data_IF_316858637912
#
_entry.id   IF_316858637912
#
_cell.length_a   1.000
_cell.length_b   1.000
_cell.length_c   1.000
_cell.angle_alpha   90.00
_cell.angle_beta   90.00
_cell.angle_gamma   90.00
#
_symmetry.space_group_name_H-M   'P 1'
#
loop_
_entity.id
_entity.type
_entity.pdbx_description
1 polymer ?
#
# COMPACT_ATOMS: atom_id res chain seq x y z
N UNK A 1 3.27 -12.51 -2.27
CA UNK A 1 4.44 -12.12 -2.41
C UNK A 1 5.24 -12.95 -3.42
N UNK A 2 5.88 -12.42 -4.59
CA UNK A 2 6.76 -13.76 -5.45
C UNK A 2 8.24 -13.10 -5.97
N UNK A 3 8.88 -13.59 -5.26
CA UNK A 3 10.23 -13.16 -5.79
C UNK A 3 10.78 -13.27 -7.28
N UNK A 4 11.41 -12.90 -8.12
CA UNK A 4 11.71 -13.11 -9.28
C UNK A 4 12.91 -12.49 -9.77
N UNK A 5 14.32 -13.14 -10.61
CA UNK A 5 14.72 -12.53 -11.26
C UNK A 5 14.62 -10.76 -12.19
N UNK A 6 16.09 -10.18 -12.43
CA UNK A 6 15.67 -8.82 -13.01
C UNK A 6 15.19 -9.52 -14.34
N UNK A 7 15.87 -10.63 -15.12
CA UNK A 7 15.11 -10.75 -16.62
C UNK A 7 13.86 -11.68 -16.75
N UNK A 8 13.59 -12.45 -15.65
CA UNK A 8 11.89 -12.46 -15.96
C UNK A 8 11.19 -11.24 -15.00
N UNK A 9 11.34 -9.92 -14.48
CA UNK A 9 10.83 -8.88 -14.14
C UNK A 9 11.24 -7.98 -15.62
N UNK A 10 12.12 -7.69 -16.35
CA UNK A 10 11.52 -7.67 -18.00
C UNK A 10 10.60 -8.15 -18.76
N UNK A 11 10.06 -9.35 -18.85
CA UNK A 11 9.13 -10.03 -19.37
C UNK A 11 7.79 -10.17 -18.87
N UNK A 12 7.61 -9.51 -17.31
CA UNK A 12 6.13 -10.13 -16.40
C UNK A 12 4.93 -9.98 -16.88
N UNK A 13 5.16 -8.53 -17.78
CA UNK A 13 3.57 -8.22 -18.76
C UNK A 13 4.12 -9.69 -19.46
N UNK A 14 4.11 -10.41 -20.29
CA UNK A 14 4.26 -11.37 -21.04
C UNK A 14 3.80 -12.47 -19.85
N UNK A 15 4.38 -13.08 -18.90
CA UNK A 15 4.14 -13.90 -18.48
C UNK A 15 2.98 -13.77 -17.42
N UNK A 16 2.34 -12.52 -17.04
CA UNK A 16 0.90 -12.67 -16.55
C UNK A 16 -0.07 -12.34 -17.36
N UNK A 17 0.39 -11.65 -18.97
CA UNK A 17 -0.89 -12.43 -19.85
C UNK A 17 -0.81 -13.47 -19.98
N UNK A 18 0.16 -14.70 -19.87
CA UNK A 18 -0.11 -15.61 -20.18
C UNK A 18 -1.07 -16.30 -18.78
N UNK A 19 -0.58 -16.15 -17.88
CA UNK A 19 -1.46 -16.43 -16.96
C UNK A 19 -2.83 -16.01 -16.58
N UNK A 20 -2.93 -14.78 -17.39
CA UNK A 20 -4.56 -14.46 -17.68
C UNK A 20 -5.21 -14.86 -18.17
N UNK A 21 -4.31 -15.13 -19.60
CA UNK A 21 -5.57 -16.21 -20.69
C UNK A 21 -5.04 -17.72 -20.11
N UNK A 22 -4.15 -18.63 -19.48
CA UNK A 22 -5.05 -19.60 -18.49
C UNK A 22 -5.35 -19.89 -18.32
N UNK A 23 -5.75 -19.14 -16.95
CA UNK A 23 -6.90 -19.17 -15.91
C UNK A 23 -8.04 -18.43 -15.96
N UNK A 24 -8.10 -17.65 -17.19
CA UNK A 24 -9.88 -17.19 -17.59
C UNK A 24 -9.69 -15.65 -16.80
N UNK A 25 -8.87 -15.40 -15.93
CA UNK A 25 -8.63 -14.36 -15.35
C UNK A 25 -7.98 -12.83 -15.76
N UNK A 26 -8.96 -11.70 -16.31
CA UNK A 26 -8.19 -10.43 -17.39
C UNK A 26 -7.76 -10.03 -16.04
N UNK A 27 -6.54 -9.15 -16.16
CA UNK A 27 -5.63 -8.30 -15.34
C UNK A 27 -6.75 -7.02 -15.71
N UNK A 28 -7.35 -6.71 -14.50
CA UNK A 28 -8.09 -5.49 -14.00
C UNK A 28 -7.31 -4.03 -13.84
N UNK A 29 -5.79 -4.46 -13.26
CA UNK A 29 -5.42 -3.58 -12.85
C UNK A 29 -3.26 -3.93 -12.21
N UNK A 30 -2.67 -3.00 -13.03
CA UNK A 30 -1.43 -3.01 -12.64
C UNK A 30 -1.15 -1.75 -12.20
N UNK A 31 -0.33 -2.24 -11.08
CA UNK A 31 0.01 -1.13 -9.97
C UNK A 31 1.70 -1.03 -10.20
N UNK A 32 2.69 0.01 -10.31
CA UNK A 32 3.34 0.21 -10.79
C UNK A 32 4.11 0.43 -9.54
N UNK A 33 5.33 0.23 -8.53
CA UNK A 33 5.40 1.09 -8.08
C UNK A 33 7.53 0.74 -7.77
N UNK A 34 7.74 1.19 -8.97
CA UNK A 34 9.20 1.34 -9.53
C UNK A 34 9.94 -0.03 -10.42
N UNK A 35 10.55 0.15 -10.87
CA UNK A 35 11.93 -1.00 -11.97
C UNK A 35 11.88 -2.17 -11.06
N UNK A 36 11.54 -2.31 -9.97
CA UNK A 36 11.57 -3.54 -9.11
C UNK A 36 10.73 -4.14 -8.63
N UNK A 37 9.21 -3.78 -8.44
CA UNK A 37 8.37 -3.68 -8.30
C UNK A 37 6.87 -3.25 -8.60
N UNK A 38 6.22 -4.45 -9.10
CA UNK A 38 5.11 -4.32 -9.24
C UNK A 38 3.94 -5.12 -8.82
N UNK A 39 2.53 -4.63 -8.77
CA UNK A 39 1.61 -5.66 -8.75
C UNK A 39 0.36 -5.60 -9.68
N UNK A 40 -0.09 -7.02 -9.93
CA UNK A 40 -0.93 -7.03 -10.82
C UNK A 40 -2.55 -7.26 -10.22
N UNK A 41 -3.65 -7.11 -10.62
CA UNK A 41 -4.82 -7.71 -9.71
C UNK A 41 -5.78 -8.05 -11.00
N UNK A 42 -5.77 -9.37 -10.57
CA UNK A 42 -6.82 -10.36 -11.87
C UNK A 42 -8.20 -10.05 -11.14
N UNK A 43 -9.36 -10.45 -11.76
CA UNK A 43 -10.48 -10.68 -10.98
C UNK A 43 -11.03 -11.16 -12.45
N UNK A 44 -12.20 -12.15 -11.74
CA UNK A 44 -13.55 -11.89 -13.04
C UNK A 44 -14.15 -10.41 -13.58
N UNK A 45 -14.63 -10.99 -14.76
CA UNK A 45 -15.23 -9.47 -15.08
C UNK A 45 -17.20 -9.47 -14.59
N UNK A 46 -16.88 -10.76 -14.07
CA UNK A 46 -18.64 -10.71 -13.76
C UNK A 46 -18.95 -9.75 -12.19
N UNK A 47 -19.60 -9.07 -12.28
CA UNK A 47 -19.99 -8.00 -11.33
C UNK A 47 -20.64 -8.69 -10.04
N UNK A 48 -20.79 -9.66 -9.93
CA UNK A 48 -21.48 -10.77 -8.99
C UNK A 48 -19.76 -11.34 -7.97
N UNK A 49 -18.79 -11.21 -8.64
CA UNK A 49 -17.95 -12.49 -8.50
C UNK A 49 -17.03 -11.47 -7.49
N UNK A 50 -16.71 -11.35 -6.16
CA UNK A 50 -15.68 -10.97 -5.60
C UNK A 50 -14.47 -11.46 -5.45
N UNK A 51 -14.37 -12.73 -6.68
CA UNK A 51 -12.75 -12.82 -6.61
C UNK A 51 -11.67 -12.12 -6.54
N UNK A 52 -10.90 -11.76 -6.26
CA UNK A 52 -9.47 -10.90 -6.91
C UNK A 52 -8.38 -11.90 -6.71
N UNK A 53 -8.01 -12.15 -7.52
CA UNK A 53 -6.22 -12.31 -7.32
C UNK A 53 -5.34 -11.16 -7.05
N UNK A 54 -4.44 -10.83 -6.41
CA UNK A 54 -3.44 -9.73 -6.37
C UNK A 54 -2.07 -10.62 -6.13
N UNK A 55 -1.19 -10.32 -7.64
CA UNK A 55 0.31 -11.07 -7.55
C UNK A 55 0.95 -9.53 -7.83
N UNK A 56 1.93 -9.59 -6.14
CA UNK A 56 2.62 -9.09 -6.19
C UNK A 56 4.09 -9.62 -6.30
N UNK A 57 4.86 -9.02 -7.31
CA UNK A 57 6.19 -9.56 -7.80
C UNK A 57 7.55 -8.38 -7.44
N UNK A 58 8.51 -8.76 -6.74
CA UNK A 58 9.71 -8.22 -6.77
C UNK A 58 11.02 -8.34 -6.55
N UNK A 59 11.76 -7.82 -7.67
CA UNK A 59 13.04 -8.49 -7.47
C UNK A 59 13.87 -8.43 -6.49
N UNK A 60 13.97 -7.70 -6.32
CA UNK A 60 14.53 -7.62 -4.31
C UNK A 60 13.42 -7.17 -3.60
N UNK A 61 13.73 -7.62 -1.87
CA UNK A 61 12.87 -7.67 -0.99
C UNK A 61 13.24 -6.42 -0.39
N UNK A 62 12.45 -4.92 -0.34
CA UNK A 62 12.41 -3.80 -0.23
C UNK A 62 11.31 -3.45 0.36
N UNK A 63 11.21 -1.88 1.08
CA UNK A 63 9.96 -1.52 1.90
C UNK A 63 10.32 0.05 2.13
N UNK A 64 9.12 0.91 2.23
CA UNK A 64 9.25 2.46 1.70
C UNK A 64 10.35 2.60 3.50
N UNK A 65 11.39 3.18 3.29
CA UNK A 65 12.30 3.70 4.08
C UNK A 65 13.72 2.81 4.24
N UNK A 66 12.92 2.00 3.37
CA UNK A 66 14.54 0.60 3.50
C UNK A 66 15.29 0.39 2.40
N UNK A 67 16.25 0.58 1.85
CA UNK A 67 16.61 -0.42 0.18
C UNK A 67 16.76 -1.15 0.70
N UNK A 68 17.79 -2.40 -0.26
CA UNK A 68 18.01 -3.48 -0.33
C UNK A 68 17.73 -4.71 1.25
N UNK A 69 16.51 -5.65 1.36
CA UNK A 69 16.91 -6.14 2.43
C UNK A 69 17.56 -7.59 2.45
N UNK A 70 16.85 -8.25 1.29
CA UNK A 70 17.22 -9.23 0.90
C UNK A 70 17.42 -9.33 -1.09
N UNK A 71 18.27 -9.86 -1.34
CA UNK A 71 18.38 -9.69 -2.88
C UNK A 71 17.41 -11.02 -3.63
N UNK A 72 16.82 -10.87 -4.59
CA UNK A 72 16.17 -12.03 -5.15
C UNK A 72 17.02 -13.49 -5.12
N UNK A 73 18.21 -13.08 -5.65
CA UNK A 73 19.25 -14.31 -5.91
C UNK A 73 19.17 -15.16 -4.53
N UNK A 74 19.38 -14.56 -3.42
CA UNK A 74 19.51 -15.24 -2.09
C UNK A 74 17.65 -15.84 -1.79
N UNK A 75 16.75 -15.43 -2.68
CA UNK A 75 15.49 -16.34 -2.05
C UNK A 75 15.24 -17.35 -2.75
N UNK A 76 15.90 -17.01 -4.49
CA UNK A 76 15.48 -17.98 -5.19
C UNK A 76 16.18 -18.95 -5.30
N UNK A 77 17.74 -18.96 -5.11
CA UNK A 77 18.82 -19.95 -5.02
C UNK A 77 18.45 -20.91 -3.96
N UNK A 78 18.72 -22.21 -4.09
CA UNK A 78 18.12 -23.73 -3.19
C UNK A 78 16.87 -23.49 -2.81
N UNK A 79 15.86 -23.06 -3.64
CA UNK A 79 14.33 -22.81 -3.13
C UNK A 79 14.10 -24.35 -3.42
N UNK A 80 12.87 -24.23 -2.42
CA UNK A 80 12.67 -25.83 -2.15
C UNK A 80 11.49 -25.65 -3.03
N UNK A 81 10.59 -26.89 -3.32
CA UNK A 81 8.79 -27.28 -3.83
C UNK A 81 8.37 -27.52 -2.64
N UNK A 82 7.51 -26.95 -2.43
CA UNK A 82 6.60 -27.28 -1.37
C UNK A 82 4.79 -27.06 -2.35
N UNK A 83 3.80 -28.64 -2.76
CA UNK A 83 3.31 -28.64 -3.54
C UNK A 83 3.88 -27.78 -5.09
N UNK A 84 3.00 -26.75 -5.69
CA UNK A 84 3.11 -25.81 -6.42
C UNK A 84 3.81 -24.79 -6.39
N UNK A 85 4.24 -24.73 -5.34
CA UNK A 85 4.87 -23.55 -5.70
C UNK A 85 6.50 -23.48 -4.57
N UNK A 86 7.24 -22.91 -5.13
CA UNK A 86 8.45 -22.60 -4.71
C UNK A 86 8.66 -21.38 -3.38
N UNK A 87 9.69 -21.96 -2.18
CA UNK A 87 9.71 -21.32 -1.16
C UNK A 87 11.37 -21.29 -0.94
N UNK A 88 11.40 -19.92 -0.01
CA UNK A 88 13.08 -19.97 0.16
C UNK A 88 13.13 -21.28 0.84
N UNK A 89 14.59 -21.67 0.96
CA UNK A 89 15.43 -22.35 2.20
C UNK A 89 15.02 -21.66 3.47
N UNK A 90 15.06 -22.52 4.61
CA UNK A 90 14.52 -21.74 5.48
C UNK A 90 15.34 -20.52 6.03
N UNK A 91 16.51 -20.82 6.38
CA UNK A 91 17.42 -19.90 6.63
C UNK A 91 17.60 -18.16 5.81
N UNK A 92 16.33 -18.25 4.96
CA UNK A 92 16.23 -17.25 4.38
C UNK A 92 15.14 -16.89 4.55
N UNK A 93 14.25 -17.77 4.26
CA UNK A 93 12.06 -17.54 5.16
C UNK A 93 12.41 -17.12 6.19
N UNK A 94 13.42 -17.30 7.20
CA UNK A 94 13.06 -17.29 8.59
C UNK A 94 13.77 -15.64 8.78
N UNK A 95 14.37 -14.95 7.96
CA UNK A 95 14.99 -13.92 8.18
C UNK A 95 13.63 -12.95 7.56
N UNK A 96 13.55 -13.60 6.15
CA UNK A 96 12.56 -12.72 5.89
C UNK A 96 11.25 -12.23 5.94
N UNK A 97 10.77 -13.58 6.80
CA UNK A 97 9.59 -13.53 7.79
C UNK A 97 9.47 -12.24 8.78
N UNK A 98 11.07 -12.45 9.99
CA UNK A 98 11.15 -11.37 11.03
C UNK A 98 11.27 -10.06 10.40
N UNK A 99 11.92 -10.06 8.93
CA UNK A 99 11.95 -8.64 8.40
C UNK A 99 10.79 -7.76 8.05
N UNK A 100 9.74 -8.99 7.46
CA UNK A 100 8.65 -8.44 6.86
C UNK A 100 7.58 -7.52 8.66
N UNK A 101 7.70 -8.32 9.27
CA UNK A 101 6.76 -7.84 10.11
C UNK A 101 7.30 -6.60 11.21
N UNK A 102 8.87 -6.48 10.98
CA UNK A 102 8.95 -5.24 11.38
C UNK A 102 8.71 -4.08 10.46
N UNK A 103 8.96 -4.24 9.47
CA UNK A 103 8.60 -3.58 8.38
C UNK A 103 6.78 -3.04 8.45
N UNK A 104 6.23 -3.69 8.37
CA UNK A 104 4.88 -3.61 8.83
C UNK A 104 4.04 -3.08 10.05
N UNK A 105 5.48 -3.68 11.11
CA UNK A 105 4.73 -3.22 12.36
C UNK A 105 3.56 -4.00 12.93
N UNK A 106 3.27 -5.49 12.38
CA UNK A 106 2.13 -6.39 12.41
C UNK A 106 3.25 -8.10 13.04
N UNK A 107 3.27 -7.07 14.80
CA UNK A 107 3.41 -8.49 15.44
C UNK A 107 2.38 -8.83 16.00
N UNK A 108 1.78 -10.03 16.49
CA UNK A 108 1.10 -10.89 16.80
C UNK A 108 1.47 -12.45 17.46
N UNK A 109 0.68 -12.77 18.07
CA UNK A 109 1.08 -14.34 18.47
C UNK A 109 0.92 -14.95 17.54
N UNK A 110 -0.35 -15.47 16.22
CA UNK A 110 0.01 -15.85 15.34
C UNK A 110 1.12 -15.79 14.71
N UNK A 111 1.61 -14.64 14.27
CA UNK A 111 2.98 -14.62 13.53
C UNK A 111 4.19 -14.55 14.12
N UNK A 112 4.48 -14.69 15.33
CA UNK A 112 5.12 -15.48 16.33
C UNK A 112 5.44 -16.98 16.29
N UNK A 113 4.17 -17.69 16.38
CA UNK A 113 3.46 -19.20 15.95
C UNK A 113 4.35 -19.85 15.08
N UNK A 114 3.80 -18.84 13.62
CA UNK A 114 4.60 -19.52 12.39
C UNK A 114 6.39 -19.41 12.66
N UNK A 115 6.63 -18.01 12.87
CA UNK A 115 7.69 -17.68 13.03
C UNK A 115 8.83 -18.88 13.67
N UNK A 116 8.50 -19.65 15.08
CA UNK A 116 8.83 -20.63 15.99
C UNK A 116 8.47 -21.99 15.37
N UNK A 117 7.75 -22.25 14.73
CA UNK A 117 7.40 -23.82 14.00
C UNK A 117 8.37 -23.45 12.70
N UNK A 118 8.51 -22.30 11.85
CA UNK A 118 9.28 -22.65 10.89
C UNK A 118 10.98 -22.66 11.48
N UNK A 119 11.72 -22.15 12.75
CA UNK A 119 12.64 -22.19 13.43
C UNK A 119 12.79 -23.90 13.88
N UNK A 120 11.70 -24.33 14.21
CA UNK A 120 11.73 -25.56 14.88
C UNK A 120 11.73 -26.91 14.11
N UNK A 121 10.95 -26.82 12.56
CA UNK A 121 11.20 -27.59 11.69
C UNK A 121 12.19 -28.08 11.19
N UNK A 122 13.32 -26.93 10.64
CA UNK A 122 15.06 -27.50 10.39
C UNK A 122 15.57 -27.36 11.27
N UNK A 123 16.42 -28.19 11.89
CA UNK A 123 17.55 -27.97 12.65
C UNK A 123 18.98 -27.53 12.00
N UNK A 124 19.51 -26.84 12.74
CA UNK A 124 20.08 -25.94 12.86
C UNK A 124 20.04 -24.94 11.64
N UNK A 125 18.83 -24.36 11.36
CA UNK A 125 18.39 -23.31 11.20
C UNK A 125 18.65 -21.89 11.37
N UNK A 126 19.06 -21.47 12.46
CA UNK A 126 19.89 -20.33 13.39
C UNK A 126 21.09 -20.25 13.20
N UNK A 127 21.81 -21.46 12.98
CA UNK A 127 23.20 -21.35 12.52
C UNK A 127 23.51 -21.42 11.01
N UNK A 128 22.64 -21.82 10.15
CA UNK A 128 22.67 -21.17 8.88
C UNK A 128 22.33 -19.74 8.91
N UNK A 129 21.29 -19.48 9.34
CA UNK A 129 21.01 -17.87 9.24
C UNK A 129 22.37 -17.16 9.53
N UNK A 130 22.87 -17.40 10.86
CA UNK A 130 24.44 -17.09 11.01
C UNK A 130 25.01 -16.94 10.43
N UNK A 131 25.62 -17.84 9.96
CA UNK A 131 26.41 -17.99 8.31
C UNK A 131 25.82 -16.96 6.88
N UNK A 132 24.77 -17.00 6.83
CA UNK A 132 24.32 -16.29 5.47
C UNK A 132 23.82 -14.67 5.75
N UNK A 133 24.05 -14.42 7.22
CA UNK A 133 23.30 -12.81 7.42
C UNK A 133 24.14 -12.07 9.00
N UNK A 134 24.09 -10.71 8.79
CA UNK A 134 25.08 -9.76 9.59
C UNK A 134 24.65 -10.14 11.25
N UNK A 135 25.55 -10.30 12.08
CA UNK A 135 25.08 -9.96 13.52
C UNK A 135 23.64 -9.56 14.04
N UNK A 136 23.33 -8.18 13.18
CA UNK A 136 21.94 -7.60 13.96
C UNK A 136 21.27 -8.25 13.61
N UNK A 137 20.83 -8.62 12.29
CA UNK A 137 19.51 -9.43 11.49
C UNK A 137 19.95 -10.72 12.41
N UNK A 138 20.82 -11.57 12.55
CA UNK A 138 20.74 -13.09 13.36
C UNK A 138 20.22 -12.73 15.19
N UNK A 139 20.67 -11.52 15.87
CA UNK A 139 20.03 -11.03 17.24
C UNK A 139 19.12 -11.10 16.90
N UNK A 140 17.98 -9.87 15.70
CA UNK A 140 17.34 -9.50 15.51
C UNK A 140 16.09 -11.05 15.39
N UNK A 141 16.45 -12.14 14.57
CA UNK A 141 15.93 -13.36 14.56
C UNK A 141 15.62 -14.33 15.45
N UNK A 142 16.76 -13.99 16.53
CA UNK A 142 16.58 -15.10 17.63
C UNK A 142 15.75 -14.09 18.51
N UNK A 143 15.95 -12.78 18.54
CA UNK A 143 14.95 -12.22 19.49
C UNK A 143 13.14 -12.47 19.27
N UNK A 144 13.09 -12.90 17.97
CA UNK A 144 11.99 -13.13 17.55
C UNK A 144 11.34 -14.64 17.70
N UNK A 145 11.79 -15.54 17.32
CA UNK A 145 12.17 -16.99 17.77
C UNK A 145 11.80 -17.37 19.36
N UNK A 146 12.87 -16.42 20.36
CA UNK A 146 12.38 -16.56 21.63
C UNK A 146 11.75 -16.20 22.36
N UNK A 147 10.95 -15.18 21.28
CA UNK A 147 9.58 -13.81 22.48
C UNK A 147 8.59 -14.80 22.55
N UNK A 148 8.85 -14.80 24.29
CA UNK A 148 7.17 -15.53 25.01
C UNK A 148 5.55 -14.23 24.36
N UNK A 149 6.27 -13.48 24.68
CA UNK A 149 5.18 -12.23 25.17
C UNK A 149 5.58 -11.47 23.58
N UNK A 150 4.44 -11.30 22.57
CA UNK A 150 4.38 -10.27 21.39
C UNK A 150 4.32 -9.36 21.67
N UNK A 151 3.45 -8.54 23.00
CA UNK A 151 3.57 -7.22 23.18
C UNK A 151 4.86 -6.64 23.79
N UNK A 152 5.98 -7.29 23.77
CA UNK A 152 7.56 -6.47 24.39
C UNK A 152 8.30 -6.28 23.01
N UNK A 153 7.95 -7.37 21.65
CA UNK A 153 8.30 -7.01 20.82
C UNK A 153 7.91 -6.06 20.00
N UNK A 154 6.37 -5.42 19.77
CA UNK A 154 5.59 -4.59 19.20
C UNK A 154 5.84 -3.15 20.20
N UNK A 155 6.39 -3.35 21.30
CA UNK A 155 6.65 -2.03 22.29
C UNK A 155 8.44 -1.65 21.62
N UNK A 156 8.80 -2.79 21.26
CA UNK A 156 10.40 -2.45 20.99
C UNK A 156 10.72 -2.51 19.12
N UNK A 157 9.33 -2.03 18.18
CA UNK A 157 9.31 -2.19 17.29
C UNK A 157 10.60 -0.71 16.36
N UNK A 158 10.16 0.23 17.02
CA UNK A 158 10.99 1.12 16.40
C UNK A 158 11.95 1.42 16.94
N UNK A 159 12.94 0.22 17.48
CA UNK A 159 14.28 0.16 17.70
C UNK A 159 14.66 -0.92 16.49
N UNK A 160 13.79 -1.84 16.40
CA UNK A 160 14.24 -3.08 15.36
C UNK A 160 14.05 -2.55 14.38
N UNK A 161 13.46 -1.21 14.07
CA UNK A 161 13.44 -0.43 12.51
C UNK A 161 14.46 0.43 12.46
N UNK A 162 15.24 1.00 13.14
CA UNK A 162 16.41 1.66 13.37
C UNK A 162 17.36 0.61 13.20
N UNK A 163 17.55 -0.61 13.79
CA UNK A 163 18.76 -1.59 13.58
C UNK A 163 18.32 -2.05 12.03
N UNK A 164 17.13 -2.56 11.17
CA UNK A 164 17.09 -2.93 10.36
C UNK A 164 16.86 -1.72 8.56
N UNK A 165 17.06 0.00 9.09
CA UNK A 165 17.38 1.08 8.56
C UNK A 165 19.11 0.73 8.35
N UNK A 166 19.81 0.72 9.45
CA UNK A 166 21.43 0.71 9.89
C UNK A 166 21.88 0.03 8.81
N UNK A 167 21.64 -1.78 9.11
CA UNK A 167 21.71 -2.69 7.89
C UNK A 167 20.96 -2.43 6.33
N UNK A 168 19.94 -2.14 6.18
CA UNK A 168 19.91 -1.98 4.92
C UNK A 168 21.07 -0.63 4.18
N UNK A 169 21.17 0.12 5.04
CA UNK A 169 21.88 1.35 4.50
C UNK A 169 23.47 0.47 4.43
N UNK A 170 23.96 -0.20 5.55
CA UNK A 170 25.15 -0.21 5.33
C UNK A 170 25.51 -1.34 4.21
N UNK A 171 24.68 -2.56 4.12
CA UNK A 171 24.69 -3.46 3.08
C UNK A 171 24.37 -3.45 1.92
N UNK A 172 23.98 -2.19 1.47
CA UNK A 172 23.44 -1.45 -0.30
C UNK A 172 24.08 -0.76 -0.34
N UNK A 173 24.77 -1.23 -1.60
CA UNK A 173 26.17 -0.48 -2.46
C UNK A 173 25.24 1.31 -3.35
N UNK A 174 26.53 2.30 -2.72
CA UNK A 174 26.14 3.43 -3.21
C UNK A 174 25.07 3.61 -4.59
N UNK A 175 25.41 2.50 -5.46
CA UNK A 175 24.63 2.81 -6.62
C UNK A 175 24.00 2.51 -6.68
N UNK A 176 23.46 1.15 -6.29
CA UNK A 176 22.07 0.44 -5.41
C UNK A 176 21.21 2.13 -4.57
N UNK A 177 21.60 2.56 -4.21
CA UNK A 177 21.12 3.69 -3.17
C UNK A 177 20.63 4.63 -4.24
N UNK A 178 21.02 5.21 -5.09
CA UNK A 178 21.35 6.24 -5.80
C UNK A 178 20.34 5.50 -7.41
N UNK A 179 20.09 4.56 -7.32
CA UNK A 179 18.98 4.16 -8.38
C UNK A 179 18.08 3.95 -7.74
N UNK A 180 17.71 3.33 -6.59
CA UNK A 180 16.61 3.39 -5.62
C UNK A 180 16.34 4.91 -5.39
N UNK A 181 16.41 5.92 -5.03
CA UNK A 181 16.50 7.35 -5.04
C UNK A 181 15.71 7.85 -6.20
N UNK A 182 16.36 7.42 -7.50
CA UNK A 182 16.00 7.94 -8.74
C UNK A 182 14.65 7.27 -9.30
N UNK A 183 14.68 5.65 -8.98
CA UNK A 183 13.29 5.37 -9.21
C UNK A 183 12.26 5.72 -8.22
N UNK A 184 12.59 5.84 -7.17
CA UNK A 184 11.67 6.57 -6.16
C UNK A 184 10.84 7.61 -6.58
N UNK A 185 11.88 8.97 -6.80
CA UNK A 185 11.31 9.73 -7.76
C UNK A 185 10.72 10.03 -9.06
N UNK A 186 10.50 9.16 -9.94
CA UNK A 186 10.22 8.45 -11.27
C UNK A 186 8.94 8.00 -10.79
N UNK A 187 8.77 7.19 -9.71
CA UNK A 187 7.31 6.89 -9.43
C UNK A 187 6.53 8.00 -8.93
N UNK A 188 7.57 8.55 -8.42
CA UNK A 188 6.51 9.89 -7.77
C UNK A 188 5.86 10.50 -8.81
N UNK A 189 6.62 11.05 -9.74
CA UNK A 189 6.27 11.52 -10.93
C UNK A 189 5.49 10.80 -11.73
N UNK A 190 5.37 9.34 -11.86
CA UNK A 190 4.66 8.65 -12.66
C UNK A 190 3.35 8.85 -11.71
N UNK A 191 3.16 8.86 -10.83
CA UNK A 191 2.01 8.92 -9.94
C UNK A 191 1.19 10.27 -9.93
N UNK A 192 1.97 11.20 -10.13
CA UNK A 192 1.24 12.38 -10.37
C UNK A 192 0.97 12.19 -11.35
N UNK A 193 1.08 12.35 -12.27
CA UNK A 193 0.88 11.92 -14.10
C UNK A 193 -0.17 11.09 -14.33
N UNK A 194 -0.19 10.07 -13.39
CA UNK A 194 -1.00 8.92 -13.98
C UNK A 194 -1.73 8.64 -12.46
N UNK A 195 -2.54 9.33 -11.74
CA UNK A 195 -3.15 9.10 -10.55
C UNK A 195 -3.68 7.61 -10.71
N UNK A 196 -3.55 6.84 -9.60
CA UNK A 196 -3.95 5.56 -9.31
C UNK A 196 -5.47 5.79 -8.67
N UNK A 197 -6.61 5.55 -9.37
CA UNK A 197 -7.55 5.82 -8.65
C UNK A 197 -8.82 6.77 -9.89
N UNK A 198 -10.28 6.61 -9.14
CA UNK A 198 -11.49 7.28 -10.18
C UNK A 198 -11.99 8.05 -9.08
N UNK A 199 -11.70 9.75 -9.33
CA UNK A 199 -12.42 10.75 -8.80
C UNK A 199 -13.41 10.91 -9.78
N UNK A 200 -14.73 10.55 -8.94
CA UNK A 200 -16.39 10.93 -9.44
C UNK A 200 -16.52 11.94 -8.86
N UNK A 201 -17.26 13.21 -9.55
CA UNK A 201 -18.04 13.98 -9.55
C UNK A 201 -19.93 13.82 -9.56
N UNK A 202 -20.51 13.82 -8.50
CA UNK A 202 -22.11 13.78 -8.90
C UNK A 202 -22.45 15.13 -8.66
N UNK A 203 -23.29 15.76 -9.60
CA UNK A 203 -23.84 16.63 -10.26
C UNK A 203 -25.40 16.30 -10.28
N UNK A 204 -26.14 17.27 -9.56
CA UNK A 204 -27.55 17.40 -9.93
C UNK A 204 -28.07 17.91 -9.02
N UNK A 205 -29.72 18.73 -9.28
CA UNK A 205 -30.38 19.55 -8.19
C UNK A 205 -30.52 18.66 -7.05
N UNK A 206 -31.53 19.54 -6.38
CA UNK A 206 -31.62 18.48 -4.86
C UNK A 206 -33.00 17.67 -5.39
N UNK A 207 -32.79 16.42 -4.41
CA UNK A 207 -33.95 15.33 -4.68
C UNK A 207 -33.50 14.34 -6.10
N UNK A 208 -32.61 14.40 -6.78
CA UNK A 208 -32.26 14.09 -8.34
C UNK A 208 -31.56 12.24 -7.60
N UNK A 209 -31.29 11.95 -6.25
CA UNK A 209 -30.63 10.71 -5.88
C UNK A 209 -29.47 10.64 -5.67
N UNK A 210 -28.34 11.76 -5.92
CA UNK A 210 -27.52 11.77 -5.40
C UNK A 210 -26.55 11.15 -4.37
N UNK A 211 -27.17 10.95 -3.45
CA UNK A 211 -27.04 10.75 -2.20
C UNK A 211 -26.98 9.09 -2.05
N UNK A 212 -28.05 8.62 -2.84
CA UNK A 212 -28.31 7.31 -2.90
C UNK A 212 -27.64 6.62 -3.90
N UNK A 213 -27.06 7.29 -4.87
CA UNK A 213 -26.38 6.85 -5.84
C UNK A 213 -24.84 7.19 -5.52
N UNK A 214 -24.24 8.16 -4.53
CA UNK A 214 -23.08 7.94 -3.78
C UNK A 214 -22.88 6.96 -2.65
N UNK A 215 -24.20 6.47 -2.10
CA UNK A 215 -24.07 5.53 -1.35
C UNK A 215 -23.95 4.45 -2.25
N UNK A 216 -24.22 3.81 -3.13
CA UNK A 216 -24.17 2.31 -4.20
C UNK A 216 -23.39 2.25 -4.93
N UNK A 217 -22.28 3.18 -4.79
CA UNK A 217 -21.20 3.21 -5.82
C UNK A 217 -19.83 2.06 -5.48
N UNK A 218 -19.67 2.30 -3.81
CA UNK A 218 -18.86 1.49 -3.37
C UNK A 218 -19.03 -0.15 -3.19
N UNK A 219 -20.61 -0.31 -3.24
CA UNK A 219 -20.94 -1.47 -3.50
C UNK A 219 -20.90 -1.92 -4.66
N UNK A 220 -21.15 -1.29 -6.01
CA UNK A 220 -20.70 -1.81 -7.59
C UNK A 220 -19.23 -1.65 -8.18
N UNK A 221 -18.63 -0.58 -7.30
CA UNK A 221 -17.11 -0.59 -7.51
C UNK A 221 -16.02 -0.65 -6.71
N UNK A 222 -16.43 -1.26 -5.58
CA UNK A 222 -15.85 -1.72 -4.19
C UNK A 222 -14.65 -2.39 -4.74
N UNK A 223 -14.74 -3.27 -5.43
CA UNK A 223 -14.31 -4.71 -5.71
C UNK A 223 -12.87 -4.06 -6.52
N UNK A 224 -13.14 -2.98 -7.19
CA UNK A 224 -11.88 -2.97 -7.80
C UNK A 224 -10.50 -1.52 -7.32
N UNK A 225 -11.39 -1.26 -6.08
CA UNK A 225 -10.32 -0.60 -4.68
C UNK A 225 -10.24 -0.65 -3.52
N UNK A 226 -8.74 -0.37 -3.23
CA UNK A 226 -8.42 -1.14 -1.66
C UNK A 226 -9.36 0.45 -0.54
N UNK A 227 -9.59 1.14 -1.17
CA UNK A 227 -10.77 2.25 -0.52
C UNK A 227 -11.45 3.11 -1.35
N UNK A 228 -12.43 3.86 -0.62
CA UNK A 228 -13.11 5.01 -1.06
C UNK A 228 -13.30 6.41 0.05
N UNK A 229 -13.17 7.38 -0.65
CA UNK A 229 -13.52 8.74 0.11
C UNK A 229 -14.01 9.47 -0.27
N UNK A 230 -15.22 10.18 0.47
CA UNK A 230 -16.20 10.72 0.18
C UNK A 230 -15.69 12.06 0.40
N UNK A 231 -16.25 13.18 -0.10
CA UNK A 231 -15.94 14.40 0.18
C UNK A 231 -17.50 15.45 -0.26
N UNK A 232 -17.44 16.18 0.65
CA UNK A 232 -18.46 17.10 0.70
C UNK A 232 -18.14 18.58 -0.07
N UNK A 233 -18.30 19.26 -0.63
CA UNK A 233 -18.24 20.21 -1.30
C UNK A 233 -16.43 20.99 -1.40
N UNK A 234 -15.70 20.21 -0.28
CA UNK A 234 -14.08 20.33 -0.89
C UNK A 234 -13.15 18.88 0.07
N UNK A 235 -12.23 19.29 0.15
CA UNK A 235 -11.70 18.35 0.35
C UNK A 235 -10.91 18.77 1.98
N UNK A 236 -11.47 19.68 2.31
CA UNK A 236 -11.03 20.12 3.80
C UNK A 236 -9.60 19.91 4.19
N UNK A 237 -8.72 20.25 3.38
CA UNK A 237 -7.44 20.10 3.65
C UNK A 237 -6.75 21.19 4.02
N UNK A 238 -6.97 22.34 3.49
CA UNK A 238 -6.68 23.57 4.67
C UNK A 238 -7.39 24.23 5.32
N UNK A 239 -7.11 24.73 6.63
CA UNK A 239 -7.99 25.39 7.91
C UNK A 239 -9.11 26.06 7.02
N UNK A 240 -10.50 25.24 7.21
CA UNK A 240 -11.64 26.01 7.14
C UNK A 240 -11.91 27.54 7.74
N UNK A 241 -11.37 28.34 6.35
CA UNK A 241 -12.64 29.77 6.55
C UNK A 241 -13.63 29.49 7.03
N UNK A 242 -13.62 29.09 8.03
CA UNK A 242 -15.18 29.36 8.67
C UNK A 242 -15.95 30.71 8.42
N UNK A 243 -16.68 31.39 7.31
CA UNK A 243 -17.66 31.87 7.18
C UNK A 243 -19.50 31.14 7.45
N UNK A 244 -19.11 30.71 8.91
CA UNK A 244 -20.44 30.32 9.30
C UNK A 244 -21.04 28.89 8.59
N UNK A 245 -20.58 28.02 9.08
CA UNK A 245 -21.50 27.06 9.15
C UNK A 245 -22.95 27.55 9.76
N UNK A 246 -23.51 27.41 8.88
CA UNK A 246 -24.84 27.49 8.70
C UNK A 246 -25.05 25.95 9.37
N UNK A 247 -25.27 25.91 11.23
CA UNK A 247 -26.47 25.33 11.98
C UNK A 247 -27.44 25.05 10.99
N UNK A 248 -27.64 23.95 10.51
CA UNK A 248 -28.72 23.81 10.10
C UNK A 248 -29.91 23.44 11.11
N UNK A 249 -30.08 24.91 11.52
CA UNK A 249 -31.44 25.04 12.55
C UNK A 249 -32.41 23.88 12.29
N UNK A 250 -32.45 23.34 13.41
CA UNK A 250 -33.50 21.97 13.41
C UNK A 250 -35.04 22.55 13.00
N UNK A 251 -35.48 22.83 12.22
CA UNK A 251 -36.44 23.37 11.33
C UNK A 251 -37.70 23.25 12.72
N UNK A 252 -38.06 24.20 13.26
CA UNK A 252 -39.30 24.98 14.53
C UNK A 252 -40.78 24.56 13.22
N UNK A 253 -41.06 23.77 13.84
CA UNK A 253 -42.58 23.82 12.70
C UNK A 253 -43.25 24.92 12.34
N UNK A 254 -43.13 25.57 10.71
CA UNK A 254 -44.46 26.74 10.53
C UNK A 254 -43.41 27.62 9.63
N UNK A 255 -41.74 27.82 9.33
CA UNK A 255 -41.57 28.61 8.05
C UNK A 255 -41.08 28.40 7.35
N UNK A 256 -41.49 28.21 6.14
CA UNK A 256 -40.99 28.20 4.72
C UNK A 256 -39.69 29.10 4.65
N UNK A 257 -38.47 28.72 5.05
CA UNK A 257 -37.68 28.98 4.78
C UNK A 257 -36.81 28.64 3.52
N UNK A 258 -36.74 29.69 2.26
CA UNK A 258 -35.99 28.89 0.98
C UNK A 258 -34.45 28.94 1.51
N UNK A 259 -34.22 27.40 1.46
CA UNK A 259 -33.13 27.13 1.67
C UNK A 259 -31.82 28.01 1.46
N UNK A 260 -32.00 28.77 0.24
CA UNK A 260 -30.87 29.29 -1.29
C UNK A 260 -31.11 30.56 -0.85
N UNK A 261 -31.32 31.24 0.08
CA UNK A 261 -30.56 33.20 0.64
C UNK A 261 -29.01 32.56 0.15
N UNK A 262 -28.27 32.44 -0.78
CA UNK A 262 -26.80 32.75 -0.53
C UNK A 262 -26.85 34.21 -0.35
N UNK A 263 -25.93 35.00 0.34
CA UNK A 263 -24.77 36.12 1.37
C UNK A 263 -24.73 36.98 -0.13
N UNK A 264 -24.67 37.97 -0.80
CA UNK A 264 -24.74 38.26 -2.18
C UNK A 264 -22.83 38.81 -1.28
N UNK A 265 -21.77 38.15 -2.18
CA UNK A 265 -19.78 38.79 -2.16
C UNK A 265 -19.80 39.38 -2.96
N UNK A 266 -19.11 40.51 -2.42
CA UNK A 266 -18.49 41.58 -3.71
C UNK A 266 -17.42 40.46 -4.61
N UNK A 267 -17.29 40.75 -6.07
CA UNK A 267 -16.38 40.61 -6.79
C UNK A 267 -14.92 39.99 -6.72
N UNK A 268 -14.33 41.37 -5.25
CA UNK A 268 -12.81 40.70 -4.86
C UNK A 268 -12.93 39.42 -3.53
N UNK A 269 -14.06 39.67 -3.07
CA UNK A 269 -14.59 38.17 -2.31
C UNK A 269 -14.35 37.05 -3.13
N UNK A 270 -15.48 36.97 -4.15
CA UNK A 270 -15.74 36.37 -4.38
C UNK A 270 -14.49 35.02 -5.35
N UNK A 271 -13.64 36.21 -5.67
CA UNK A 271 -12.47 35.58 -6.63
C UNK A 271 -11.60 35.51 -5.62
N UNK A 272 -11.13 35.66 -4.14
CA UNK A 272 -10.37 34.94 -3.18
C UNK A 272 -10.83 33.99 -2.97
N UNK A 273 -12.59 33.77 -2.71
CA UNK A 273 -12.57 32.21 -2.16
C UNK A 273 -12.67 31.57 -3.64
N UNK A 274 -12.47 31.80 -5.01
CA UNK A 274 -12.37 30.91 -6.20
C UNK A 274 -11.08 30.52 -6.15
N UNK A 275 -9.96 31.00 -5.61
CA UNK A 275 -8.94 31.02 -5.94
C UNK A 275 -8.64 29.91 -4.08
N UNK A 276 -9.16 30.48 -3.13
CA UNK A 276 -8.67 29.48 -2.25
C UNK A 276 -9.41 28.11 -2.76
N UNK A 277 -10.19 27.85 -3.00
CA UNK A 277 -11.07 26.63 -3.60
C UNK A 277 -10.39 25.69 -4.50
N UNK A 278 -9.57 26.78 -5.35
CA UNK A 278 -8.94 25.83 -6.64
C UNK A 278 -7.73 25.53 -6.09
N UNK A 279 -6.55 26.33 -5.31
CA UNK A 279 -5.64 25.50 -4.65
C UNK A 279 -6.25 24.58 -3.32
N UNK A 280 -6.89 24.54 -2.89
CA UNK A 280 -7.35 23.59 -1.85
C UNK A 280 -7.71 22.43 -2.43
N UNK A 281 -8.77 22.33 -3.77
CA UNK A 281 -8.71 20.93 -4.97
C UNK A 281 -7.28 20.72 -6.13
N UNK A 282 -6.38 21.32 -6.09
CA UNK A 282 -5.06 21.35 -6.31
C UNK A 282 -4.26 20.16 -5.38
N UNK A 283 -4.08 21.07 -4.18
CA UNK A 283 -3.44 20.13 -3.30
C UNK A 283 -4.26 18.81 -2.59
N UNK A 284 -5.32 18.80 -3.13
CA UNK A 284 -6.22 17.57 -2.55
C UNK A 284 -5.95 16.52 -3.46
N UNK A 285 -5.63 16.77 -4.92
CA UNK A 285 -6.04 16.24 -5.86
C UNK A 285 -3.92 15.59 -5.93
N UNK A 286 -3.56 16.02 -5.22
CA UNK A 286 -1.71 15.48 -4.91
C UNK A 286 -1.90 15.01 -4.24
N UNK A 287 -2.62 15.51 -3.17
CA UNK A 287 -2.27 14.44 -1.87
C UNK A 287 -3.12 12.75 -1.66
N UNK A 288 -4.26 13.02 -2.29
CA UNK A 288 -5.19 11.93 -2.53
C UNK A 288 -4.83 10.61 -2.87
N UNK A 289 -3.32 10.54 -4.27
CA UNK A 289 -2.95 10.47 -5.15
C UNK A 289 -1.85 9.65 -3.85
#
# INVERSE_FOLDING_TARGET
>A
DIAITPDAFAKLDDIVRGFSDASGLPVVQKIWHGNNKCAYILSPLSVTSWFRLQLDFFVDFSAKGYYRLIPSQLMIADARRMKNFFIPPPEIELPFLVMRRIVKGDVNAEKLKEIRELSERSDGTLNKVADAFPRAIQSLVSEFVGAKAWESLRANINQQRCILRAYSKQYTPIAYRLRHAANNALRIAHRVRHPVGISLCVLGSDGSGKSSLIESLPRVVGGAFHGYQRFYSRPALLPGWTLEQHRVATPSEGSTVSPHVSPSYGTARSLVKLTYYFVEYLLGGIIAV
#
